data_IF_668851106294
#
_entry.id   IF_668851106294
#
_cell.length_a   1.000
_cell.length_b   1.000
_cell.length_c   1.000
_cell.angle_alpha   90.00
_cell.angle_beta   90.00
_cell.angle_gamma   90.00
#
_symmetry.space_group_name_H-M   'P 1'
#
loop_
_entity.id
_entity.type
_entity.pdbx_description
1 polymer ?
#
# COMPACT_ATOMS: atom_id res chain seq x y z
N UNK A 1 -32.11 38.31 14.44
CA UNK A 1 -33.15 38.20 13.54
C UNK A 1 -32.43 38.43 12.10
N UNK A 2 -32.04 39.65 11.70
CA UNK A 2 -31.71 39.48 10.48
C UNK A 2 -30.59 38.53 9.81
N UNK A 3 -29.91 37.44 11.00
CA UNK A 3 -28.89 36.98 10.68
C UNK A 3 -29.55 35.74 10.16
N UNK A 4 -30.44 35.32 10.79
CA UNK A 4 -31.36 34.31 10.23
C UNK A 4 -32.62 34.29 9.08
N UNK A 5 -32.56 35.44 8.73
CA UNK A 5 -33.05 35.78 7.17
C UNK A 5 -32.22 35.48 6.51
N UNK A 6 -31.03 35.78 6.37
CA UNK A 6 -30.11 35.40 5.09
C UNK A 6 -30.00 34.07 5.07
N UNK A 7 -30.09 33.38 6.12
CA UNK A 7 -29.83 31.98 5.85
C UNK A 7 -31.58 31.32 5.44
N UNK A 8 -32.44 31.79 5.80
CA UNK A 8 -33.59 31.87 4.76
C UNK A 8 -33.42 32.14 3.15
N UNK A 9 -32.96 33.32 3.11
CA UNK A 9 -33.08 33.56 1.58
C UNK A 9 -31.80 33.13 0.96
N UNK A 10 -30.99 31.95 1.37
CA UNK A 10 -29.93 31.19 0.90
C UNK A 10 -30.54 30.05 0.40
N UNK A 11 -31.59 29.47 1.31
CA UNK A 11 -32.32 27.90 1.33
C UNK A 11 -32.97 28.12 0.01
N UNK A 12 -33.96 29.91 0.14
CA UNK A 12 -34.58 30.08 -1.33
C UNK A 12 -34.04 30.42 -2.62
N UNK A 13 -32.63 30.46 -2.56
CA UNK A 13 -31.62 30.92 -3.68
C UNK A 13 -31.80 31.89 -4.00
N UNK A 14 -32.46 33.08 -3.23
CA UNK A 14 -32.79 34.80 -3.48
C UNK A 14 -31.12 35.27 -3.02
N UNK A 15 -30.20 35.14 -3.80
CA UNK A 15 -28.85 35.75 -3.90
C UNK A 15 -28.58 37.34 -3.43
N UNK A 16 -29.50 37.82 -4.33
CA UNK A 16 -29.42 39.46 -3.90
C UNK A 16 -29.62 39.64 -2.77
N UNK A 17 -30.95 39.65 -2.18
CA UNK A 17 -31.25 39.70 -0.44
C UNK A 17 -30.62 39.15 0.19
N UNK A 18 -29.57 37.72 0.02
CA UNK A 18 -28.60 37.72 1.21
C UNK A 18 -27.52 38.25 1.17
N UNK A 19 -26.88 38.87 -0.05
CA UNK A 19 -26.10 40.11 -0.24
C UNK A 19 -26.60 41.25 0.70
N UNK A 20 -27.48 41.71 0.13
CA UNK A 20 -28.26 42.55 0.89
C UNK A 20 -28.02 42.85 2.16
N UNK A 21 -29.09 41.57 3.00
CA UNK A 21 -28.98 40.96 4.17
C UNK A 21 -27.50 41.11 5.35
N UNK A 22 -27.00 40.25 4.57
CA UNK A 22 -25.67 40.51 5.44
C UNK A 22 -24.76 41.93 4.99
N UNK A 23 -24.68 42.65 4.54
CA UNK A 23 -24.09 44.03 4.27
C UNK A 23 -25.35 44.92 5.27
N UNK A 24 -26.17 45.01 5.49
CA UNK A 24 -26.63 45.26 6.51
C UNK A 24 -26.74 45.31 7.89
N UNK A 25 -26.07 44.10 7.75
CA UNK A 25 -25.51 43.13 9.60
C UNK A 25 -24.24 43.49 9.34
N UNK A 26 -23.17 43.75 8.72
CA UNK A 26 -21.98 44.14 8.93
C UNK A 26 -21.86 46.08 9.01
N UNK A 27 -23.08 46.98 8.31
CA UNK A 27 -22.74 47.94 8.73
C UNK A 27 -23.27 48.28 9.66
N UNK A 28 -24.25 47.50 10.62
CA UNK A 28 -25.45 47.29 11.94
C UNK A 28 -23.67 47.22 13.28
N UNK A 29 -23.61 45.85 12.80
CA UNK A 29 -22.78 45.39 13.54
C UNK A 29 -21.19 44.99 12.92
N UNK A 30 -20.33 45.53 12.59
CA UNK A 30 -18.99 45.35 11.78
C UNK A 30 -18.16 44.12 12.34
N UNK A 31 -18.39 44.18 14.22
CA UNK A 31 -17.49 42.75 14.30
C UNK A 31 -18.20 41.47 14.74
N UNK A 32 -19.58 41.85 14.07
CA UNK A 32 -19.95 40.71 14.35
C UNK A 32 -19.79 39.19 13.56
N UNK A 33 -19.12 37.97 13.69
CA UNK A 33 -18.57 37.13 13.06
C UNK A 33 -19.09 36.16 12.34
N UNK A 34 -20.16 35.73 12.69
CA UNK A 34 -21.17 35.04 12.10
C UNK A 34 -21.18 35.94 10.60
N UNK A 35 -22.08 37.42 10.70
CA UNK A 35 -21.92 38.25 9.05
C UNK A 35 -21.27 38.14 8.55
N UNK A 36 -19.79 38.15 9.12
CA UNK A 36 -18.46 38.34 8.54
C UNK A 36 -18.16 36.83 7.82
N UNK A 37 -18.91 35.57 8.48
CA UNK A 37 -18.52 34.65 7.49
C UNK A 37 -19.57 34.11 6.87
N UNK A 38 -20.64 34.91 6.99
CA UNK A 38 -22.03 34.44 6.08
C UNK A 38 -21.53 35.41 4.63
N UNK A 39 -21.07 36.41 4.55
CA UNK A 39 -20.38 37.27 3.78
C UNK A 39 -19.35 36.58 2.92
N UNK A 40 -18.27 35.94 3.92
CA UNK A 40 -16.81 35.32 3.15
C UNK A 40 -18.10 33.89 2.76
N UNK A 41 -18.61 32.86 2.89
CA UNK A 41 -19.23 31.88 2.64
C UNK A 41 -19.69 32.61 0.84
N UNK A 42 -20.90 33.91 0.81
CA UNK A 42 -21.16 34.02 -0.17
C UNK A 42 -20.33 34.46 -1.28
N UNK A 43 -19.06 34.95 -0.87
CA UNK A 43 -18.18 35.73 -1.81
C UNK A 43 -17.01 34.23 -2.43
N UNK A 44 -17.06 33.56 -1.45
CA UNK A 44 -16.46 32.22 -1.81
C UNK A 44 -17.44 31.18 -3.21
N UNK A 45 -18.88 31.61 -3.08
CA UNK A 45 -19.67 31.23 -3.80
C UNK A 45 -20.15 31.82 -5.01
N UNK A 46 -19.43 32.85 -4.88
CA UNK A 46 -19.56 33.67 -5.97
C UNK A 46 -18.09 34.53 -6.75
N UNK A 47 -17.19 33.21 -6.37
CA UNK A 47 -15.74 33.01 -6.73
C UNK A 47 -15.29 34.53 -6.68
N UNK A 48 -15.74 35.32 -5.89
CA UNK A 48 -15.19 36.84 -5.35
C UNK A 48 -13.83 36.44 -4.16
N UNK A 49 -13.01 35.53 -4.68
CA UNK A 49 -12.16 35.20 -2.94
C UNK A 49 -11.32 36.36 -3.05
N UNK A 50 -10.75 36.74 -3.77
CA UNK A 50 -9.95 38.21 -3.48
C UNK A 50 -10.44 39.25 -1.71
N UNK A 51 -12.06 38.73 -1.89
CA UNK A 51 -12.72 39.87 -0.90
C UNK A 51 -12.70 38.80 0.13
N UNK A 52 -12.57 37.76 0.17
CA UNK A 52 -12.46 36.95 1.81
C UNK A 52 -11.25 37.55 2.87
N UNK A 53 -10.15 37.63 2.56
CA UNK A 53 -9.45 38.46 3.04
C UNK A 53 -9.83 40.04 3.99
N UNK A 54 -10.73 40.48 2.70
CA UNK A 54 -10.96 41.64 3.58
C UNK A 54 -12.17 41.44 4.31
N UNK A 55 -12.95 40.49 4.86
CA UNK A 55 -13.78 40.36 5.42
C UNK A 55 -13.58 39.86 6.64
N UNK A 56 -12.25 38.81 6.61
CA UNK A 56 -11.88 37.84 7.75
C UNK A 56 -10.78 37.92 8.09
N UNK A 57 -9.91 38.86 7.49
CA UNK A 57 -8.45 39.42 7.87
C UNK A 57 -7.66 38.91 7.14
N UNK A 58 -6.47 39.50 6.76
CA UNK A 58 -5.39 39.18 5.88
C UNK A 58 -4.78 37.79 6.19
N UNK A 59 -4.83 37.70 7.66
CA UNK A 59 -3.93 36.14 8.50
C UNK A 59 -5.22 35.36 8.66
N UNK A 60 -6.53 35.36 8.16
CA UNK A 60 -7.22 34.22 8.38
C UNK A 60 -7.04 33.72 9.35
N UNK A 61 -7.36 34.73 10.98
CA UNK A 61 -6.70 34.36 12.29
C UNK A 61 -7.60 34.99 13.37
N UNK A 62 -8.88 33.79 13.70
CA UNK A 62 -10.24 34.48 14.43
C UNK A 62 -9.22 35.86 15.85
N UNK A 63 -8.48 35.60 16.48
CA UNK A 63 -7.54 36.19 17.76
C UNK A 63 -7.15 37.87 16.72
N UNK A 64 -6.78 37.48 15.59
CA UNK A 64 -6.25 38.64 14.38
C UNK A 64 -7.86 39.62 14.07
N UNK A 65 -8.68 38.44 13.39
CA UNK A 65 -9.79 39.32 14.03
C UNK A 65 -10.52 39.95 14.79
N UNK A 66 -10.31 39.62 15.94
CA UNK A 66 -11.12 39.96 17.38
C UNK A 66 -9.94 40.38 18.57
N UNK A 67 -9.05 41.21 18.36
CA UNK A 67 -7.90 41.38 18.97
C UNK A 67 -8.14 41.62 20.58
N UNK A 68 -9.06 42.31 20.57
CA UNK A 68 -9.84 42.15 21.78
C UNK A 68 -10.58 41.46 22.47
N UNK A 69 -10.41 40.35 22.12
CA UNK A 69 -11.03 39.11 22.84
C UNK A 69 -9.95 37.66 22.88
N UNK A 70 -9.89 37.15 24.20
CA UNK A 70 -9.20 35.91 24.20
C UNK A 70 -9.57 34.62 24.71
N UNK A 71 -11.26 34.85 24.31
CA UNK A 71 -12.39 34.13 24.37
C UNK A 71 -13.35 33.93 24.05
N UNK A 72 -13.55 32.98 22.87
CA UNK A 72 -14.42 32.56 21.99
C UNK A 72 -15.50 31.54 22.52
N UNK A 73 -16.45 31.21 21.71
CA UNK A 73 -17.30 30.25 21.66
C UNK A 73 -17.21 28.97 21.02
N UNK A 74 -17.09 27.93 21.35
CA UNK A 74 -16.82 26.77 20.37
C UNK A 74 -17.45 26.78 19.04
N UNK A 75 -18.70 27.25 18.69
CA UNK A 75 -19.44 27.58 17.66
C UNK A 75 -18.69 28.58 16.74
N UNK A 76 -18.25 29.24 17.57
CA UNK A 76 -17.71 30.52 16.49
C UNK A 76 -15.96 30.06 15.68
N UNK A 77 -15.52 29.22 16.87
CA UNK A 77 -13.89 29.03 16.65
C UNK A 77 -14.50 27.67 15.42
N UNK A 78 -15.73 26.57 15.74
CA UNK A 78 -15.60 25.77 14.80
C UNK A 78 -15.99 26.51 12.77
N UNK A 79 -17.32 27.27 13.03
CA UNK A 79 -17.51 28.29 11.93
C UNK A 79 -16.94 29.18 10.82
N UNK A 80 -15.77 29.78 11.55
CA UNK A 80 -15.00 30.84 11.20
C UNK A 80 -13.93 29.06 10.64
N UNK A 81 -12.86 28.49 11.24
CA UNK A 81 -12.25 27.34 10.98
C UNK A 81 -12.90 26.77 9.63
N UNK A 82 -14.25 26.24 9.36
CA UNK A 82 -14.38 25.63 8.68
C UNK A 82 -14.70 26.28 7.48
N UNK A 83 -14.87 27.69 7.56
CA UNK A 83 -15.36 29.51 6.09
C UNK A 83 -13.64 29.33 5.56
N UNK A 84 -13.01 29.01 6.37
CA UNK A 84 -11.13 29.46 6.30
C UNK A 84 -11.23 28.26 5.18
N UNK A 85 -11.07 27.16 6.11
CA UNK A 85 -10.58 25.54 5.55
C UNK A 85 -11.22 25.44 3.68
N UNK A 86 -12.70 26.04 3.81
CA UNK A 86 -13.37 26.25 2.42
C UNK A 86 -12.90 27.25 1.63
N UNK A 87 -12.38 28.30 2.21
CA UNK A 87 -12.07 29.04 1.15
C UNK A 87 -10.38 28.46 0.50
N UNK A 88 -9.22 28.27 1.52
CA UNK A 88 -7.89 27.38 1.38
C UNK A 88 -8.78 26.88 0.18
N UNK A 89 -9.27 25.54 0.21
CA UNK A 89 -9.86 24.99 -0.65
C UNK A 89 -9.99 25.16 -1.94
N UNK A 90 -10.88 26.22 -2.23
CA UNK A 90 -11.33 26.89 -3.63
C UNK A 90 -9.84 27.57 -3.70
N UNK A 91 -8.99 27.94 -3.42
CA UNK A 91 -8.07 28.70 -3.88
C UNK A 91 -6.64 28.02 -4.44
N UNK A 92 -7.23 26.62 -4.02
CA UNK A 92 -6.06 25.18 -3.85
C UNK A 92 -4.71 25.49 -3.33
N UNK A 93 -4.86 25.70 -1.95
CA UNK A 93 -3.99 25.81 -1.16
C UNK A 93 -3.76 24.74 -0.24
N UNK A 94 -3.43 23.72 -0.23
CA UNK A 94 -4.20 22.53 0.32
C UNK A 94 -3.40 22.47 2.25
N UNK A 95 -1.72 22.99 1.94
CA UNK A 95 -1.12 22.94 2.89
C UNK A 95 -1.54 24.14 4.07
N UNK A 96 -2.28 24.69 3.70
CA UNK A 96 -2.82 25.79 4.95
C UNK A 96 -4.25 25.26 4.95
N UNK A 97 -4.93 24.56 4.33
CA UNK A 97 -6.43 24.31 4.42
C UNK A 97 -6.46 22.68 5.42
N UNK A 98 -5.09 21.76 5.58
CA UNK A 98 -4.96 21.15 6.39
C UNK A 98 -3.98 21.41 7.20
N UNK A 99 -3.26 22.49 7.96
CA UNK A 99 -3.11 22.88 8.94
C UNK A 99 -4.25 23.36 9.85
N UNK A 100 -5.40 24.17 9.02
CA UNK A 100 -6.41 24.99 9.59
C UNK A 100 -7.47 23.10 10.37
N UNK A 101 -7.63 22.52 9.75
CA UNK A 101 -8.53 21.24 9.74
C UNK A 101 -7.88 20.32 10.93
N UNK A 102 -6.37 20.32 10.83
CA UNK A 102 -5.64 19.64 12.37
C UNK A 102 -5.77 20.41 13.12
N UNK A 103 -5.81 21.24 13.82
CA UNK A 103 -6.08 22.21 14.73
C UNK A 103 -7.39 22.33 15.02
N UNK A 104 -8.57 22.17 13.74
CA UNK A 104 -9.71 21.70 13.87
C UNK A 104 -10.25 20.37 14.95
N UNK A 105 -9.51 19.53 14.52
CA UNK A 105 -9.33 17.87 14.78
C UNK A 105 -8.99 17.99 16.31
N UNK A 106 -8.21 18.45 16.94
CA UNK A 106 -7.64 18.36 17.77
C UNK A 106 -8.61 19.23 18.61
N UNK A 107 -9.19 20.40 18.75
CA UNK A 107 -10.24 21.08 19.29
C UNK A 107 -11.82 20.66 19.33
N UNK A 108 -11.88 20.06 18.52
CA UNK A 108 -13.42 19.41 18.42
C UNK A 108 -13.26 18.47 16.84
N UNK A 109 -13.08 17.25 17.74
CA UNK A 109 -13.24 16.26 16.43
C UNK A 109 -13.87 15.63 16.57
N UNK A 110 -15.03 15.57 17.24
CA UNK A 110 -16.52 14.69 16.88
C UNK A 110 -17.48 15.95 16.92
N UNK A 111 -17.35 16.97 16.21
CA UNK A 111 -18.06 17.90 15.82
C UNK A 111 -18.65 17.91 14.20
N UNK A 112 -19.91 18.57 13.83
CA UNK A 112 -20.27 18.64 12.84
C UNK A 112 -19.67 19.34 11.60
N UNK A 113 -19.19 20.11 12.26
CA UNK A 113 -18.27 20.97 11.30
C UNK A 113 -17.02 20.99 10.91
N UNK A 114 -16.50 19.81 11.58
CA UNK A 114 -14.97 19.32 11.62
C UNK A 114 -15.35 18.04 10.32
N UNK A 115 -16.28 17.10 10.42
CA UNK A 115 -16.51 16.24 9.27
C UNK A 115 -16.87 17.38 8.32
N UNK A 116 -17.82 18.73 7.91
CA UNK A 116 -18.16 18.89 6.89
C UNK A 116 -16.60 19.97 6.14
N UNK A 117 -15.70 20.24 7.19
CA UNK A 117 -14.73 21.03 6.32
C UNK A 117 -13.65 20.11 6.02
N UNK A 118 -13.78 18.47 6.44
CA UNK A 118 -13.01 17.61 5.80
C UNK A 118 -13.21 17.32 4.61
N UNK A 119 -14.79 17.39 4.35
CA UNK A 119 -15.60 17.05 2.93
C UNK A 119 -14.90 17.92 2.18
N UNK A 120 -14.43 19.29 1.85
CA UNK A 120 -14.09 20.25 1.37
C UNK A 120 -12.94 19.97 0.65
N UNK A 121 -11.32 19.26 1.39
CA UNK A 121 -10.64 19.24 1.23
C UNK A 121 -10.40 17.72 0.34
N UNK A 122 -11.76 16.60 -0.24
CA UNK A 122 -11.17 15.55 -0.47
C UNK A 122 -11.28 16.09 -2.14
N UNK A 123 -11.54 16.40 -2.72
CA UNK A 123 -11.24 16.35 -4.46
C UNK A 123 -9.89 17.43 -4.12
N UNK A 124 -9.49 18.24 -3.34
CA UNK A 124 -8.34 18.62 -3.56
C UNK A 124 -6.72 18.15 -3.28
N UNK A 125 -6.65 17.19 -2.09
CA UNK A 125 -6.35 16.13 -1.88
C UNK A 125 -6.18 14.48 -3.39
N UNK A 126 -7.45 15.26 -4.15
CA UNK A 126 -7.47 13.46 -5.19
C UNK A 126 -6.64 14.37 -5.89
N UNK A 127 -6.81 15.55 -6.16
CA UNK A 127 -6.01 16.66 -7.24
C UNK A 127 -4.45 16.45 -7.22
N UNK A 128 -4.33 16.78 -5.79
CA UNK A 128 -2.65 16.85 -5.34
C UNK A 128 -1.87 15.64 -5.34
N UNK A 129 -2.75 14.20 -5.07
CA UNK A 129 -2.53 12.92 -4.88
C UNK A 129 -1.28 12.74 -5.62
N UNK A 130 -0.96 13.01 -7.16
CA UNK A 130 -0.21 12.53 -7.80
C UNK A 130 1.05 13.30 -7.63
N UNK A 131 0.98 14.55 -7.43
CA UNK A 131 2.47 15.57 -7.14
C UNK A 131 3.24 14.54 -5.73
N UNK A 132 2.12 14.35 -4.53
CA UNK A 132 2.56 13.99 -3.72
C UNK A 132 3.59 12.76 -4.13
N UNK A 133 2.80 12.24 -4.28
CA UNK A 133 3.38 10.71 -5.09
C UNK A 133 4.97 10.72 -5.44
N UNK A 134 4.72 11.57 -6.62
CA UNK A 134 5.96 12.14 -7.39
C UNK A 134 7.23 12.33 -6.65
N UNK A 135 7.11 13.81 -5.29
CA UNK A 135 8.02 14.01 -4.50
C UNK A 135 8.15 12.92 -3.98
N UNK A 136 7.53 12.26 -3.04
CA UNK A 136 7.89 11.00 -2.70
C UNK A 136 8.73 9.92 -3.22
N UNK A 137 8.43 9.42 -4.23
CA UNK A 137 8.96 8.44 -5.33
C UNK A 137 9.82 9.35 -5.36
N UNK A 138 10.86 10.99 -5.67
CA UNK A 138 12.11 11.33 -6.04
C UNK A 138 12.98 11.68 -4.74
N UNK A 139 11.95 11.04 -3.28
CA UNK A 139 12.86 11.48 -2.06
C UNK A 139 13.28 10.19 -1.92
N UNK A 140 12.32 8.84 -2.38
CA UNK A 140 12.62 8.01 -1.76
C UNK A 140 14.14 7.01 -2.28
N UNK A 141 14.79 6.46 -1.19
CA UNK A 141 16.08 6.16 -1.58
C UNK A 141 15.59 4.89 -1.49
N UNK A 142 16.55 3.91 -2.79
CA UNK A 142 16.41 2.69 -3.47
C UNK A 142 17.85 2.44 -3.83
N UNK A 143 17.79 0.97 -3.00
CA UNK A 143 19.01 0.73 -3.16
C UNK A 143 19.71 0.13 -4.53
N UNK A 144 20.88 -0.01 -5.13
CA UNK A 144 21.35 -0.49 -6.57
C UNK A 144 21.60 -1.73 -6.53
N UNK A 145 20.85 -2.74 -6.93
CA UNK A 145 21.20 -3.99 -6.74
C UNK A 145 22.61 -4.57 -7.06
N UNK A 146 23.28 -5.09 -6.44
CA UNK A 146 25.00 -5.45 -6.87
C UNK A 146 25.06 -6.55 -8.01
N UNK A 147 24.41 -7.95 -7.52
CA UNK A 147 24.06 -8.87 -8.12
C UNK A 147 23.51 -9.08 -9.50
N UNK A 148 23.87 -8.87 -10.50
CA UNK A 148 23.33 -8.83 -12.14
C UNK A 148 23.56 -10.81 -12.59
N UNK A 149 21.98 -10.98 -13.19
CA UNK A 149 22.55 -12.04 -14.02
C UNK A 149 22.76 -12.09 -15.40
N UNK A 150 23.92 -13.09 -15.58
CA UNK A 150 24.44 -13.20 -17.19
C UNK A 150 23.74 -13.79 -17.49
N UNK A 151 23.60 -13.22 -18.55
CA UNK A 151 22.78 -13.13 -20.04
C UNK A 151 23.80 -14.46 -20.82
N UNK A 152 23.93 -15.49 -20.77
CA UNK A 152 24.85 -16.00 -21.62
C UNK A 152 23.94 -17.17 -22.25
N UNK A 153 24.39 -17.35 -23.48
CA UNK A 153 23.92 -18.39 -24.23
C UNK A 153 24.23 -20.08 -24.09
N UNK A 154 24.66 -20.47 -22.81
CA UNK A 154 24.48 -21.49 -22.10
C UNK A 154 23.83 -22.25 -22.00
N UNK A 155 23.49 -23.55 -22.38
CA UNK A 155 21.93 -24.16 -22.72
C UNK A 155 22.09 -25.60 -22.35
N UNK A 156 23.44 -26.10 -21.76
CA UNK A 156 23.28 -27.82 -21.24
C UNK A 156 22.35 -28.24 -20.21
N UNK A 157 21.81 -28.23 -19.76
CA UNK A 157 20.57 -29.04 -19.25
C UNK A 157 21.66 -29.43 -17.36
N UNK A 158 21.32 -29.49 -16.68
CA UNK A 158 22.20 -29.86 -15.78
C UNK A 158 21.51 -31.73 -15.29
N UNK A 159 22.65 -31.91 -14.74
CA UNK A 159 23.11 -33.52 -14.61
C UNK A 159 22.15 -33.97 -13.13
N UNK A 160 20.98 -34.00 -12.79
CA UNK A 160 20.37 -34.57 -11.57
C UNK A 160 20.94 -35.98 -11.54
N UNK A 161 20.81 -36.41 -10.25
CA UNK A 161 21.10 -38.04 -8.94
C UNK A 161 19.67 -38.59 -9.39
N UNK A 162 18.26 -37.78 -9.70
CA UNK A 162 17.14 -38.78 -9.34
C UNK A 162 16.54 -38.10 -10.80
N UNK A 163 16.29 -39.36 -11.50
CA UNK A 163 15.19 -39.21 -12.71
C UNK A 163 14.22 -38.11 -12.71
N UNK A 164 13.35 -38.43 -11.07
CA UNK A 164 11.81 -37.62 -10.84
C UNK A 164 12.05 -36.32 -10.80
N UNK A 165 13.57 -35.44 -10.70
CA UNK A 165 13.85 -34.22 -10.91
C UNK A 165 13.30 -33.57 -12.07
N UNK A 166 13.36 -34.42 -13.27
CA UNK A 166 12.77 -34.12 -14.55
C UNK A 166 11.39 -33.13 -14.84
N UNK A 167 10.42 -33.87 -13.75
CA UNK A 167 8.61 -33.05 -13.70
C UNK A 167 8.88 -32.12 -13.10
N UNK A 168 10.25 -31.16 -12.79
CA UNK A 168 10.04 -29.60 -12.29
C UNK A 168 10.49 -29.01 -13.74
N UNK A 169 10.98 -29.51 -14.58
CA UNK A 169 10.93 -29.16 -15.89
C UNK A 169 10.03 -29.38 -17.36
N UNK A 170 8.74 -30.39 -16.64
CA UNK A 170 7.71 -30.33 -17.55
C UNK A 170 6.53 -30.21 -17.24
N UNK A 171 6.19 -29.43 -15.81
CA UNK A 171 5.18 -29.22 -15.52
C UNK A 171 5.11 -28.24 -14.62
N UNK A 172 4.02 -27.34 -15.22
CA UNK A 172 3.37 -26.05 -14.23
C UNK A 172 3.07 -26.54 -12.61
N UNK A 173 2.79 -25.04 -12.23
CA UNK A 173 1.60 -25.08 -10.92
C UNK A 173 0.92 -26.02 -10.75
N UNK A 174 0.11 -26.58 -11.96
CA UNK A 174 -0.76 -28.04 -12.17
C UNK A 174 0.15 -29.01 -12.36
N UNK A 175 1.57 -29.33 -11.84
CA UNK A 175 2.15 -30.51 -10.96
C UNK A 175 1.02 -31.57 -10.26
N UNK A 176 0.75 -32.85 -10.28
CA UNK A 176 0.34 -33.45 -9.86
C UNK A 176 0.86 -34.01 -8.15
N UNK A 177 -0.60 -33.51 -7.71
CA UNK A 177 -0.05 -34.26 -6.35
C UNK A 177 0.59 -36.10 -6.43
N UNK A 178 0.12 -36.63 -7.27
CA UNK A 178 1.14 -38.12 -7.40
C UNK A 178 2.65 -37.42 -7.43
N UNK A 179 2.76 -36.45 -8.44
CA UNK A 179 4.02 -36.32 -8.62
C UNK A 179 5.11 -35.71 -7.76
N UNK A 180 4.44 -34.97 -6.91
CA UNK A 180 4.93 -34.19 -5.87
C UNK A 180 5.09 -35.08 -4.82
N UNK A 181 4.04 -36.41 -4.52
CA UNK A 181 4.75 -37.28 -3.35
C UNK A 181 5.46 -38.17 -4.03
N UNK A 182 6.16 -38.60 -5.66
CA UNK A 182 7.30 -39.10 -5.30
C UNK A 182 8.20 -38.88 -5.79
N UNK A 183 8.18 -37.23 -5.54
CA UNK A 183 9.60 -36.11 -5.43
C UNK A 183 9.88 -36.78 -3.43
N UNK A 184 8.94 -36.26 -2.84
CA UNK A 184 9.00 -36.45 -1.87
C UNK A 184 9.51 -37.84 -1.09
N UNK A 185 9.64 -38.78 -1.92
CA UNK A 185 9.81 -39.92 -1.39
C UNK A 185 11.08 -40.52 -2.08
N UNK A 186 12.40 -39.39 -2.34
CA UNK A 186 13.60 -39.73 -2.60
C UNK A 186 14.02 -39.14 -1.58
N UNK A 187 15.71 -39.86 -1.59
CA UNK A 187 16.45 -39.61 -0.38
C UNK A 187 16.78 -38.30 -0.52
N UNK A 188 16.30 -37.94 1.03
CA UNK A 188 16.48 -36.16 1.16
C UNK A 188 17.92 -35.52 1.10
N UNK A 189 18.69 -36.05 1.36
CA UNK A 189 20.09 -35.17 1.30
C UNK A 189 20.67 -35.31 -0.87
N UNK A 190 20.46 -36.55 -1.22
CA UNK A 190 20.43 -36.10 -2.66
C UNK A 190 19.87 -35.31 -3.46
N UNK A 191 18.20 -35.82 -2.73
CA UNK A 191 17.38 -34.75 -2.98
C UNK A 191 17.95 -33.03 -2.92
N UNK A 192 17.66 -32.90 -2.26
CA UNK A 192 18.44 -31.66 -1.70
C UNK A 192 19.58 -31.05 -2.34
N UNK A 193 20.38 -31.69 -2.82
CA UNK A 193 21.99 -30.81 -4.34
C UNK A 193 21.05 -31.28 -5.35
N UNK A 194 20.20 -31.83 -5.43
CA UNK A 194 19.00 -31.58 -6.95
C UNK A 194 18.64 -30.37 -7.00
N UNK A 195 17.62 -29.86 -5.81
CA UNK A 195 17.06 -28.57 -6.03
C UNK A 195 17.79 -27.79 -5.49
N UNK A 196 19.17 -27.81 -4.91
CA UNK A 196 20.20 -26.87 -5.12
C UNK A 196 20.54 -25.94 -6.62
N UNK A 197 20.74 -27.72 -7.57
CA UNK A 197 21.54 -27.71 -8.91
C UNK A 197 20.29 -27.07 -9.87
N UNK A 198 19.29 -26.88 -9.57
CA UNK A 198 18.24 -26.27 -10.35
C UNK A 198 18.20 -24.54 -9.86
N UNK A 199 18.35 -24.62 -8.49
CA UNK A 199 18.17 -23.21 -8.34
C UNK A 199 19.91 -22.16 -9.47
N UNK A 200 21.27 -23.33 -9.05
CA UNK A 200 22.22 -22.91 -9.95
C UNK A 200 22.21 -23.05 -11.45
N UNK A 201 21.37 -24.11 -11.77
CA UNK A 201 20.78 -24.15 -13.22
C UNK A 201 19.95 -23.06 -13.77
N UNK A 202 19.22 -22.13 -13.04
CA UNK A 202 18.38 -20.93 -13.30
C UNK A 202 19.42 -19.89 -13.65
N UNK A 203 20.63 -19.73 -12.42
CA UNK A 203 21.54 -18.21 -13.20
C UNK A 203 22.21 -18.69 -14.08
N UNK A 204 22.74 -20.31 -14.29
CA UNK A 204 23.34 -20.79 -15.49
C UNK A 204 22.83 -20.52 -17.07
N UNK A 205 21.73 -20.55 -17.06
CA UNK A 205 21.13 -20.57 -17.98
C UNK A 205 19.68 -19.72 -18.27
N UNK A 206 19.89 -18.35 -17.49
CA UNK A 206 19.25 -17.46 -18.01
C UNK A 206 18.96 -17.10 -18.84
N UNK A 207 19.89 -16.60 -19.71
CA UNK A 207 20.12 -15.87 -20.82
C UNK A 207 20.06 -16.34 -22.07
N UNK A 208 19.58 -18.25 -21.92
CA UNK A 208 18.83 -19.29 -22.99
C UNK A 208 17.57 -18.99 -22.77
N UNK A 209 16.76 -18.79 -21.40
CA UNK A 209 15.77 -19.33 -21.43
C UNK A 209 15.00 -17.79 -21.52
N UNK A 210 15.57 -16.82 -21.30
CA UNK A 210 15.33 -15.16 -21.69
C UNK A 210 14.78 -14.92 -23.21
N UNK A 211 15.25 -15.37 -23.54
CA UNK A 211 15.53 -15.52 -24.98
C UNK A 211 14.40 -16.62 -25.42
N UNK A 212 13.38 -17.24 -25.16
CA UNK A 212 12.23 -18.29 -25.46
C UNK A 212 11.17 -17.55 -24.80
N UNK A 213 9.99 -18.16 -25.37
CA UNK A 213 8.50 -17.38 -25.13
C UNK A 213 8.28 -18.07 -23.80
N UNK A 214 7.89 -17.51 -22.86
CA UNK A 214 7.44 -18.36 -21.14
C UNK A 214 6.32 -19.23 -21.51
N UNK A 215 6.67 -20.54 -20.77
CA UNK A 215 5.78 -21.57 -20.75
C UNK A 215 6.14 -22.17 -19.32
N UNK A 216 5.07 -22.39 -18.83
CA UNK A 216 4.64 -22.53 -17.36
C UNK A 216 5.35 -23.62 -17.34
N UNK A 217 5.52 -24.80 -18.01
CA UNK A 217 5.84 -26.24 -17.95
C UNK A 217 7.28 -26.52 -18.13
N UNK A 218 8.11 -25.25 -17.98
CA UNK A 218 9.39 -25.24 -18.46
C UNK A 218 9.97 -24.13 -17.69
N UNK A 219 9.50 -23.41 -17.10
CA UNK A 219 9.99 -22.00 -16.80
C UNK A 219 9.53 -22.15 -15.10
N UNK A 220 8.79 -22.64 -14.50
CA UNK A 220 8.05 -22.73 -13.09
C UNK A 220 9.22 -23.54 -12.52
N UNK A 221 10.28 -24.41 -12.86
CA UNK A 221 11.01 -24.96 -11.95
C UNK A 221 11.71 -24.69 -11.28
N UNK A 222 12.28 -23.48 -10.92
CA UNK A 222 12.17 -22.92 -9.49
C UNK A 222 11.83 -22.36 -8.62
N UNK A 223 10.65 -21.88 -8.90
CA UNK A 223 9.01 -21.91 -7.70
C UNK A 223 9.02 -23.44 -7.34
N UNK A 224 8.81 -24.65 -8.29
CA UNK A 224 8.97 -25.94 -7.29
C UNK A 224 10.08 -25.94 -6.50
N UNK A 225 11.50 -25.93 -7.02
CA UNK A 225 12.40 -25.76 -6.02
C UNK A 225 12.81 -25.08 -5.41
N UNK A 226 11.84 -24.17 -4.94
CA UNK A 226 11.98 -23.39 -3.42
C UNK A 226 10.92 -23.66 -2.42
N UNK A 227 9.71 -24.09 -2.87
CA UNK A 227 8.61 -24.51 -2.59
C UNK A 227 9.13 -26.01 -1.75
N UNK A 228 9.53 -26.87 -2.57
CA UNK A 228 10.40 -28.26 -2.03
C UNK A 228 11.28 -28.20 -0.93
N UNK A 229 12.10 -27.26 -1.18
CA UNK A 229 13.36 -26.89 -0.20
C UNK A 229 12.41 -26.25 0.98
N UNK A 230 11.25 -25.76 1.13
CA UNK A 230 10.85 -25.05 2.37
C UNK A 230 9.60 -25.93 2.86
N UNK A 231 9.39 -27.01 2.48
CA UNK A 231 8.65 -28.40 2.78
C UNK A 231 9.84 -29.07 3.26
N UNK A 232 10.79 -29.83 2.30
CA UNK A 232 11.70 -30.46 3.24
C UNK A 232 12.31 -29.66 4.61
N UNK A 233 11.91 -28.45 4.84
CA UNK A 233 12.59 -27.69 6.04
C UNK A 233 14.02 -27.79 5.81
N UNK A 234 14.56 -27.47 4.66
CA UNK A 234 16.30 -27.76 3.65
C UNK A 234 16.86 -26.62 4.65
N UNK A 235 17.38 -26.30 5.83
CA UNK A 235 18.33 -25.49 6.86
C UNK A 235 19.42 -25.11 6.29
N UNK A 236 20.28 -25.90 5.47
CA UNK A 236 21.48 -26.13 4.74
C UNK A 236 21.25 -25.27 3.18
N UNK A 237 20.38 -25.39 2.92
CA UNK A 237 20.00 -24.60 1.67
C UNK A 237 19.26 -23.25 1.66
N UNK A 238 19.33 -23.35 2.92
CA UNK A 238 18.39 -21.19 3.09
C UNK A 238 19.64 -20.19 2.61
N UNK A 239 21.25 -20.75 2.75
CA UNK A 239 21.79 -19.97 2.19
C UNK A 239 21.90 -19.27 0.39
N UNK A 240 22.05 -20.58 0.14
CA UNK A 240 21.83 -20.97 -1.74
C UNK A 240 20.54 -19.95 -2.01
N UNK A 241 19.08 -20.19 -1.50
CA UNK A 241 18.12 -19.31 -1.40
C UNK A 241 18.45 -17.83 -1.58
N UNK A 242 18.73 -17.13 -0.40
CA UNK A 242 19.03 -16.19 -0.25
C UNK A 242 20.14 -15.52 -1.66
N UNK A 243 21.00 -16.33 -1.43
CA UNK A 243 22.28 -15.83 -2.55
C UNK A 243 21.41 -15.70 -3.90
N UNK A 244 20.17 -16.95 -4.25
CA UNK A 244 19.29 -16.46 -5.34
C UNK A 244 18.75 -15.13 -5.64
N UNK A 245 17.68 -15.07 -4.31
CA UNK A 245 17.26 -13.89 -3.77
C UNK A 245 18.24 -12.29 -3.63
N UNK A 246 19.11 -12.46 -4.01
CA UNK A 246 19.63 -11.32 -4.16
C UNK A 246 20.03 -11.08 -5.26
N UNK A 247 19.63 -11.71 -6.43
CA UNK A 247 20.13 -11.20 -7.63
C UNK A 247 19.00 -9.51 -8.06
N UNK A 248 18.91 -9.34 -9.13
CA UNK A 248 18.64 -8.40 -9.87
C UNK A 248 17.04 -8.27 -10.33
N UNK A 249 16.12 -7.41 -10.10
CA UNK A 249 14.63 -7.83 -10.37
C UNK A 249 14.02 -8.12 -11.89
N UNK A 250 15.20 -7.84 -12.85
CA UNK A 250 14.84 -8.52 -13.60
C UNK A 250 14.91 -9.58 -14.15
N UNK A 251 15.72 -10.38 -13.21
CA UNK A 251 15.71 -11.72 -13.17
C UNK A 251 14.92 -12.86 -12.45
N UNK A 252 14.78 -11.79 -11.05
CA UNK A 252 13.79 -12.52 -9.98
C UNK A 252 12.24 -12.26 -10.32
N UNK A 253 11.65 -11.22 -10.81
CA UNK A 253 10.75 -11.27 -11.40
C UNK A 253 10.07 -12.26 -12.88
N UNK A 254 11.66 -12.22 -13.77
CA UNK A 254 11.44 -13.45 -14.68
C UNK A 254 11.26 -14.91 -13.33
N UNK A 255 11.82 -15.35 -12.83
CA UNK A 255 12.01 -16.61 -12.53
C UNK A 255 10.74 -16.94 -10.81
N UNK A 256 10.00 -15.29 -10.94
CA UNK A 256 9.62 -16.12 -9.49
C UNK A 256 8.21 -15.00 -9.41
N UNK A 257 8.60 -13.85 -10.43
CA UNK A 257 6.77 -13.46 -11.13
C UNK A 257 6.46 -12.95 -9.31
N UNK A 258 5.00 -13.24 -9.49
CA UNK A 258 3.96 -12.63 -8.25
C UNK A 258 4.38 -13.87 -7.05
N UNK A 259 5.01 -14.92 -7.23
CA UNK A 259 5.35 -16.12 -6.20
C UNK A 259 6.25 -15.67 -5.31
N UNK A 260 7.42 -13.99 -5.49
CA UNK A 260 8.36 -13.52 -4.94
C UNK A 260 7.51 -13.18 -3.64
N UNK A 261 6.40 -12.33 -3.58
CA UNK A 261 5.80 -11.33 -3.23
C UNK A 261 5.21 -12.59 -2.23
N UNK A 262 3.93 -13.34 -2.52
CA UNK A 262 2.47 -14.23 -2.59
C UNK A 262 3.21 -15.67 -1.57
N UNK A 263 4.23 -16.19 -1.84
CA UNK A 263 4.26 -17.57 -1.50
C UNK A 263 5.89 -18.26 -0.90
N UNK A 264 6.92 -17.10 -1.26
CA UNK A 264 8.62 -17.61 -1.29
C UNK A 264 8.49 -16.98 0.54
N UNK A 265 7.41 -16.62 1.19
CA UNK A 265 8.00 -15.96 2.45
C UNK A 265 7.95 -16.95 3.60
N UNK A 266 7.05 -17.89 3.00
CA UNK A 266 6.80 -19.88 4.04
C UNK A 266 8.05 -19.99 4.10
N UNK A 267 8.84 -20.16 3.17
CA UNK A 267 9.59 -21.54 2.33
C UNK A 267 10.98 -20.83 3.16
N UNK A 268 10.95 -19.42 3.28
CA UNK A 268 12.20 -18.98 4.05
C UNK A 268 11.53 -18.82 5.43
N UNK A 269 10.64 -18.90 5.70
CA UNK A 269 10.03 -19.47 7.07
C UNK A 269 10.29 -20.81 7.72
N UNK A 270 10.01 -21.94 6.63
CA UNK A 270 10.71 -23.20 6.91
C UNK A 270 11.91 -23.15 6.97
N UNK A 271 12.43 -22.99 6.07
CA UNK A 271 13.73 -23.22 6.45
C UNK A 271 14.73 -22.27 7.18
N UNK A 272 14.13 -21.24 7.97
CA UNK A 272 14.80 -20.31 8.74
C UNK A 272 14.63 -20.31 10.27
N UNK A 273 13.28 -20.69 10.39
CA UNK A 273 12.87 -20.98 11.91
C UNK A 273 14.16 -21.14 12.88
N UNK A 274 14.75 -21.79 12.84
CA UNK A 274 15.47 -22.00 13.78
C UNK A 274 17.37 -21.31 13.15
N UNK A 275 17.16 -20.58 12.17
CA UNK A 275 18.52 -19.49 12.03
C UNK A 275 17.92 -18.80 11.87
N UNK A 276 17.17 -17.75 12.42
CA UNK A 276 16.97 -16.22 12.11
C UNK A 276 18.17 -15.07 12.01
N UNK A 277 19.52 -15.56 12.64
CA UNK A 277 20.49 -14.75 12.44
C UNK A 277 21.06 -14.61 11.05
N UNK A 278 21.00 -15.59 10.38
CA UNK A 278 21.33 -15.83 9.09
C UNK A 278 20.52 -14.58 8.36
N UNK A 279 19.07 -14.77 8.53
CA UNK A 279 17.76 -13.95 8.11
C UNK A 279 18.39 -12.51 8.59
N UNK A 280 18.24 -12.05 9.41
CA UNK A 280 18.50 -10.80 10.29
C UNK A 280 20.28 -10.05 9.49
N UNK A 281 20.72 -11.04 9.19
CA UNK A 281 22.30 -11.02 8.22
C UNK A 281 21.58 -10.51 7.07
N UNK A 282 20.74 -11.02 6.23
CA UNK A 282 20.25 -10.86 4.84
C UNK A 282 19.78 -9.25 4.76
N UNK A 283 18.62 -9.27 5.61
CA UNK A 283 18.34 -7.87 6.06
C UNK A 283 19.01 -6.63 5.81
N UNK A 284 20.45 -6.41 6.62
CA UNK A 284 21.59 -6.01 6.43
C UNK A 284 22.53 -5.84 5.28
N UNK A 285 21.97 -6.68 3.93
CA UNK A 285 23.02 -6.97 3.28
C UNK A 285 22.76 -5.55 2.17
N UNK A 286 23.77 -5.03 1.95
CA UNK A 286 23.73 -3.66 0.80
C UNK A 286 22.92 -4.44 -0.65
N UNK A 287 22.83 -3.13 -1.46
CA UNK A 287 22.69 -3.73 -2.85
C UNK A 287 21.22 -5.09 -3.10
N UNK A 288 20.45 -5.27 -1.77
CA UNK A 288 19.70 -6.21 -2.10
C UNK A 288 17.93 -5.62 -2.25
N UNK A 289 17.44 -6.28 -3.46
CA UNK A 289 16.12 -5.01 -3.56
C UNK A 289 14.97 -5.36 -2.49
N UNK A 290 14.07 -4.92 -2.72
CA UNK A 290 12.96 -4.08 -1.71
C UNK A 290 11.83 -5.37 -1.11
N UNK A 291 11.35 -5.88 -2.11
CA UNK A 291 10.42 -7.43 -1.97
C UNK A 291 11.64 -8.35 -1.26
N UNK A 292 12.41 -8.26 -1.65
CA UNK A 292 13.35 -9.95 -1.33
C UNK A 292 13.66 -9.45 0.61
N UNK A 293 14.01 -8.30 0.92
CA UNK A 293 13.76 -7.94 1.99
C UNK A 293 12.92 -7.83 2.97
N UNK A 294 11.74 -7.52 1.54
CA UNK A 294 10.21 -7.39 2.96
C UNK A 294 9.61 -9.02 2.90
N UNK A 295 10.70 -9.90 2.17
CA UNK A 295 9.92 -11.21 2.57
C UNK A 295 10.59 -11.80 3.74
N UNK A 296 11.87 -11.63 3.75
CA UNK A 296 12.35 -11.97 4.98
C UNK A 296 12.24 -11.62 6.12
N UNK A 297 11.94 -10.64 6.22
CA UNK A 297 11.53 -9.21 7.58
C UNK A 297 9.81 -10.00 8.12
N UNK A 298 8.93 -10.07 6.63
CA UNK A 298 7.71 -11.25 6.70
C UNK A 298 7.95 -12.59 7.15
N UNK A 299 8.67 -13.45 7.00
CA UNK A 299 8.74 -14.77 7.51
C UNK A 299 9.51 -14.13 8.86
N UNK A 300 10.49 -13.42 9.51
CA UNK A 300 10.51 -13.42 10.60
C UNK A 300 9.27 -13.07 11.75
N UNK A 301 8.66 -11.65 11.33
CA UNK A 301 7.49 -11.64 11.90
C UNK A 301 6.43 -13.10 12.16
N UNK A 302 6.51 -14.13 11.16
CA UNK A 302 5.37 -14.73 11.17
C UNK A 302 6.20 -15.90 12.29
N UNK A 303 7.61 -15.75 12.66
CA UNK A 303 7.92 -16.55 13.65
C UNK A 303 7.76 -15.94 14.69
N UNK A 304 7.12 -15.00 15.50
CA UNK A 304 6.78 -14.31 16.32
C UNK A 304 5.31 -14.29 16.63
N UNK A 305 4.52 -14.75 15.42
CA UNK A 305 3.01 -15.13 15.53
C UNK A 305 2.96 -16.73 16.46
N UNK A 306 3.70 -17.45 15.27
CA UNK A 306 3.57 -18.69 15.67
C UNK A 306 4.20 -19.23 16.97
N UNK A 307 5.42 -18.39 17.17
CA UNK A 307 6.40 -19.02 18.59
C UNK A 307 6.19 -17.81 18.80
N UNK A 308 5.24 -17.55 20.18
CA UNK A 308 5.69 -15.96 20.92
C UNK A 308 6.55 -15.94 22.18
N UNK A 309 6.84 -16.95 22.40
CA UNK A 309 8.01 -17.10 23.20
C UNK A 309 9.55 -16.72 22.57
N UNK A 310 9.38 -16.33 21.27
CA UNK A 310 10.91 -15.86 20.71
C UNK A 310 10.62 -14.44 20.14
N UNK A 311 9.49 -13.64 20.73
CA UNK A 311 9.45 -12.24 20.80
C UNK A 311 10.42 -11.17 21.12
N UNK A 312 11.28 -11.62 22.19
CA UNK A 312 12.40 -11.12 22.35
C UNK A 312 13.43 -11.04 21.93
N UNK A 313 13.95 -12.24 21.40
CA UNK A 313 14.83 -12.73 20.19
C UNK A 313 14.73 -11.69 18.79
N UNK A 314 13.49 -12.04 18.24
CA UNK A 314 13.28 -11.06 16.68
C UNK A 314 12.98 -9.67 17.36
N UNK A 315 12.49 -9.47 18.16
CA UNK A 315 12.93 -7.61 18.37
C UNK A 315 14.49 -7.09 18.32
N UNK A 316 15.32 -7.56 19.18
CA UNK A 316 16.46 -7.81 19.35
C UNK A 316 16.98 -7.34 17.93
N UNK A 317 16.69 -8.95 17.29
CA UNK A 317 17.47 -9.27 15.56
C UNK A 317 16.54 -7.70 15.08
N UNK A 318 15.55 -7.52 14.93
CA UNK A 318 15.05 -5.74 14.17
C UNK A 318 15.82 -4.76 14.93
N UNK A 319 15.98 -4.81 16.15
CA UNK A 319 17.15 -3.50 16.73
C UNK A 319 18.45 -3.47 16.25
N UNK A 320 18.62 -4.46 15.62
CA UNK A 320 19.83 -4.66 14.96
C UNK A 320 20.13 -4.05 13.93
N UNK A 321 19.09 -4.51 13.08
CA UNK A 321 18.85 -4.31 11.37
C UNK A 321 18.20 -2.52 11.61
N UNK A 322 17.47 -1.93 12.36
CA UNK A 322 17.10 -0.62 11.97
C UNK A 322 18.28 0.21 12.72
N UNK A 323 19.46 -0.11 14.32
CA UNK A 323 20.47 0.59 14.14
C UNK A 323 21.96 0.02 12.85
N UNK A 324 22.08 -0.41 12.05
CA UNK A 324 22.50 -1.20 10.80
C UNK A 324 22.11 0.07 10.04
N UNK A 325 20.33 0.12 9.71
CA UNK A 325 19.86 1.72 8.57
C UNK A 325 20.14 2.74 9.70
N UNK A 326 20.18 2.91 10.83
CA UNK A 326 20.49 4.42 11.42
C UNK A 326 21.76 4.30 10.80
N UNK A 327 23.07 3.80 11.38
CA UNK A 327 24.61 4.30 11.16
C UNK A 327 24.60 3.89 10.06
N UNK A 328 23.97 3.27 9.02
CA UNK A 328 24.86 3.73 7.39
C UNK A 328 24.81 4.81 6.86
N UNK A 329 25.63 4.91 6.23
CA UNK A 329 26.06 6.18 5.04
C UNK A 329 25.39 5.98 4.00
N UNK A 330 24.92 7.51 3.22
CA UNK A 330 24.14 6.83 1.79
C UNK A 330 25.08 6.25 0.58
N UNK A 331 26.29 6.38 1.30
CA UNK A 331 26.87 5.67 -0.19
C UNK A 331 27.19 4.07 0.26
N UNK A 332 26.95 3.48 1.20
CA UNK A 332 27.21 2.02 1.82
C UNK A 332 25.99 1.10 0.89
N UNK A 333 25.02 2.08 0.55
CA UNK A 333 23.82 1.38 -1.29
C UNK A 333 23.00 0.22 0.31
N UNK A 334 22.69 0.78 0.98
CA UNK A 334 21.75 -0.21 2.35
C UNK A 334 20.91 0.48 2.61
N UNK A 335 20.43 1.78 2.58
CA UNK A 335 19.32 2.26 2.93
C UNK A 335 18.18 2.16 1.88
N UNK A 336 17.27 1.90 2.07
CA UNK A 336 16.04 1.49 1.16
C UNK A 336 14.85 1.87 1.78
N UNK A 337 14.36 3.23 1.67
CA UNK A 337 13.10 3.61 2.30
C UNK A 337 12.06 2.56 2.11
N UNK A 338 11.51 2.47 1.18
CA UNK A 338 10.65 1.20 0.70
C UNK A 338 10.45 0.56 1.52
N UNK A 339 11.25 -0.54 1.97
CA UNK A 339 11.73 -1.93 2.81
C UNK A 339 11.48 -0.94 4.33
N UNK A 340 12.04 -0.52 4.46
CA UNK A 340 11.99 0.72 6.04
C UNK A 340 10.73 0.92 6.30
N UNK A 341 9.69 1.62 4.99
CA UNK A 341 8.38 1.72 5.62
C UNK A 341 7.56 0.46 5.44
N UNK A 342 7.86 -0.99 4.97
CA UNK A 342 7.58 -2.15 5.03
C UNK A 342 7.53 -2.81 6.51
N UNK A 343 9.02 -3.15 6.73
CA UNK A 343 9.53 -3.10 7.90
C UNK A 343 8.93 -2.47 9.52
N UNK A 344 8.27 -1.66 9.02
CA UNK A 344 7.47 -0.76 10.18
C UNK A 344 5.89 -1.50 10.36
N UNK A 345 5.66 -1.35 9.23
CA UNK A 345 4.32 -2.55 9.46
C UNK A 345 4.79 -4.27 9.91
N UNK A 346 5.69 -4.48 9.51
CA UNK A 346 6.13 -6.00 10.09
C UNK A 346 6.06 -5.65 11.56
N UNK A 347 6.67 -4.76 12.13
CA UNK A 347 7.28 -4.41 13.60
C UNK A 347 5.63 -3.50 14.03
N UNK A 348 4.69 -3.34 13.74
CA UNK A 348 3.61 -3.05 13.92
C UNK A 348 2.66 -4.08 14.01
N UNK A 349 2.72 -4.94 13.18
CA UNK A 349 1.74 -6.40 13.21
C UNK A 349 2.32 -7.50 14.22
N UNK A 350 3.75 -7.39 14.63
CA UNK A 350 4.80 -8.54 15.62
C UNK A 350 4.21 -7.55 17.30
N UNK A 351 3.57 -6.45 17.08
CA UNK A 351 3.46 -5.64 18.23
C UNK A 351 5.13 -5.56 19.36
N UNK A 352 5.59 -5.12 18.34
CA UNK A 352 7.20 -4.78 19.25
C UNK A 352 7.52 -3.34 19.15
N UNK A 353 7.08 -2.94 20.38
CA UNK A 353 6.62 -1.19 20.73
C UNK A 353 7.70 -0.97 21.12
N UNK A 354 9.11 -2.27 21.76
CA UNK A 354 10.36 -1.15 22.10
C UNK A 354 11.51 -1.04 21.26
N UNK A 355 10.47 -0.79 19.86
CA UNK A 355 11.21 -0.51 18.37
C UNK A 355 10.89 0.56 18.44
N UNK A 356 10.10 1.20 19.04
CA UNK A 356 9.70 2.48 18.82
C UNK A 356 10.38 4.15 18.84
N UNK A 357 11.27 3.96 19.59
CA UNK A 357 12.24 4.86 19.74
C UNK A 357 13.37 4.89 18.41
N UNK A 358 13.60 3.51 17.92
CA UNK A 358 14.00 3.64 16.56
C UNK A 358 13.46 4.12 15.08
N UNK A 359 12.52 3.86 15.28
CA UNK A 359 11.31 3.72 13.78
C UNK A 359 11.57 5.29 14.03
N UNK A 360 11.25 6.37 15.37
CA UNK A 360 11.13 7.37 15.09
C UNK A 360 12.22 8.02 14.93
N UNK A 361 13.36 7.68 15.89
CA UNK A 361 15.08 7.99 14.94
C UNK A 361 14.67 8.52 13.54
N UNK A 362 14.87 6.44 12.97
CA UNK A 362 14.69 6.90 11.31
C UNK A 362 13.80 7.57 10.22
N UNK A 363 12.56 8.11 11.02
CA UNK A 363 11.64 9.26 10.20
C UNK A 363 12.17 10.47 10.51
N UNK A 364 12.80 10.96 11.75
CA UNK A 364 13.72 12.48 11.73
C UNK A 364 15.25 12.11 11.07
N UNK A 365 15.49 11.40 10.40
CA UNK A 365 16.59 11.08 9.21
C UNK A 365 15.89 11.06 8.43
N UNK A 366 14.73 11.20 7.46
CA UNK A 366 13.88 11.51 6.45
C UNK A 366 14.36 9.67 5.47
N UNK A 367 14.30 8.89 6.33
CA UNK A 367 14.96 7.69 5.72
C UNK A 367 13.75 6.63 5.23
N UNK A 368 12.52 7.05 5.65
CA UNK A 368 11.23 6.32 5.60
C UNK A 368 10.53 6.96 4.29
N UNK A 369 9.78 6.18 3.01
CA UNK A 369 8.99 6.20 2.88
C UNK A 369 7.46 6.64 3.15
N UNK A 370 6.91 7.58 3.41
CA UNK A 370 5.87 7.45 4.08
C UNK A 370 4.62 7.19 3.73
N UNK A 371 4.61 6.97 2.16
CA UNK A 371 3.34 6.70 1.23
C UNK A 371 3.19 5.65 1.38
N UNK A 372 3.82 4.51 1.82
CA UNK A 372 3.76 3.31 2.06
C UNK A 372 3.35 3.08 3.79
N UNK A 373 4.36 3.33 4.62
CA UNK A 373 3.57 3.41 5.78
C UNK A 373 3.02 4.18 7.14
N UNK A 374 2.63 5.44 6.16
CA UNK A 374 1.88 6.79 6.80
C UNK A 374 2.79 7.60 7.40
N UNK A 375 2.53 8.41 8.13
CA UNK A 375 3.28 9.50 9.11
C UNK A 375 3.52 9.04 10.53
N UNK A 376 4.80 9.74 10.75
CA UNK A 376 5.14 9.30 12.08
C UNK A 376 3.85 9.73 13.06
N UNK A 377 3.27 10.80 12.91
CA UNK A 377 1.80 10.69 13.79
C UNK A 377 1.21 9.83 13.73
N UNK A 378 0.60 8.72 12.45
CA UNK A 378 0.18 7.95 12.73
C UNK A 378 0.06 6.55 13.00
N UNK A 379 1.73 6.42 12.62
CA UNK A 379 2.32 5.42 13.13
C UNK A 379 3.22 5.06 15.13
N UNK A 380 2.78 6.64 15.65
CA UNK A 380 2.43 6.13 16.96
C UNK A 380 1.22 6.35 17.49
N UNK A 381 0.35 6.66 16.77
CA UNK A 381 -0.93 6.56 17.33
C UNK A 381 -0.92 4.91 17.73
N UNK A 382 -1.16 4.13 16.00
CA UNK A 382 -0.96 2.45 15.86
C UNK A 382 -0.73 2.04 16.80
N UNK A 383 0.70 2.32 17.42
CA UNK A 383 1.37 1.27 18.31
C UNK A 383 0.31 1.20 19.47
N UNK A 384 -0.40 2.24 19.98
CA UNK A 384 -0.90 2.10 20.41
C UNK A 384 -2.73 1.44 20.89
N UNK A 385 -2.72 1.12 19.22
CA UNK A 385 -3.64 0.18 18.95
C UNK A 385 -3.86 -0.90 19.45
N UNK A 386 -4.29 -1.92 19.34
CA UNK A 386 -4.42 -3.27 18.75
C UNK A 386 -4.63 -3.52 17.14
N UNK A 387 -4.33 -4.79 16.92
CA UNK A 387 -4.45 -5.23 15.63
C UNK A 387 -5.58 -5.35 15.01
N UNK A 388 -5.75 -4.68 13.84
CA UNK A 388 -7.30 -4.86 13.30
C UNK A 388 -7.64 -6.24 12.86
N UNK A 389 -6.55 -7.30 12.89
CA UNK A 389 -6.80 -8.39 12.14
C UNK A 389 -5.92 -9.48 12.66
N UNK A 390 -6.36 -10.67 12.78
CA UNK A 390 -4.86 -11.91 12.64
C UNK A 390 -4.35 -11.97 12.04
N UNK A 391 -3.21 -11.24 12.35
CA UNK A 391 -1.62 -11.23 11.23
C UNK A 391 -1.08 -12.73 10.80
N UNK A 392 -1.27 -13.53 12.38
CA UNK A 392 -0.75 -14.68 11.72
C UNK A 392 -1.45 -15.76 10.65
N UNK A 393 -0.42 -15.86 9.70
CA UNK A 393 -0.75 -16.30 8.13
C UNK A 393 -0.51 -17.99 8.38
N UNK A 394 -1.36 -18.85 8.07
CA UNK A 394 -1.74 -20.21 8.08
C UNK A 394 -0.15 -21.10 6.93
N UNK A 395 0.56 -21.90 7.78
CA UNK A 395 1.47 -22.28 7.27
C UNK A 395 1.32 -23.87 6.44
N UNK A 396 0.50 -23.88 4.93
CA UNK A 396 0.48 -25.05 4.26
C UNK A 396 1.66 -25.76 3.90
N UNK A 397 0.84 -27.18 3.72
CA UNK A 397 2.12 -28.07 3.37
C UNK A 397 2.20 -28.02 2.09
N UNK A 398 3.01 -28.98 1.33
CA UNK A 398 3.46 -28.47 -0.20
C UNK A 398 2.12 -29.07 -0.99
N UNK A 399 1.40 -29.80 -0.59
CA UNK A 399 0.26 -29.90 -1.60
C UNK A 399 -0.67 -29.15 -1.35
N UNK A 400 -1.31 -28.93 0.01
CA UNK A 400 -2.10 -27.61 0.17
C UNK A 400 -2.13 -26.30 -0.92
N UNK A 401 -0.52 -25.74 -0.31
CA UNK A 401 0.02 -24.58 -1.35
C UNK A 401 0.04 -24.73 -2.75
N UNK A 402 0.31 -25.95 -3.32
CA UNK A 402 -0.02 -26.18 -5.04
C UNK A 402 -1.92 -26.29 -4.91
N UNK A 403 -2.40 -26.31 -4.23
CA UNK A 403 -4.04 -26.92 -4.71
C UNK A 403 -4.64 -25.01 -4.33
N UNK A 404 -3.97 -24.13 -2.83
CA UNK A 404 -4.31 -22.75 -2.74
C UNK A 404 -4.25 -22.03 -3.89
N UNK A 405 -2.55 -21.74 -4.54
CA UNK A 405 -2.36 -21.42 -5.50
C UNK A 405 -3.15 -21.19 -6.98
N UNK A 406 -3.62 -22.65 -7.04
CA UNK A 406 -4.15 -23.19 -7.92
C UNK A 406 -6.07 -22.39 -8.23
N UNK A 407 -6.45 -22.09 -6.73
CA UNK A 407 -7.55 -22.71 -5.95
C UNK A 407 -8.12 -20.73 -5.90
N UNK A 408 -6.91 -19.90 -6.26
CA UNK A 408 -7.12 -18.70 -5.42
C UNK A 408 -6.30 -17.25 -6.13
N UNK A 409 -6.09 -18.41 -7.48
CA UNK A 409 -4.94 -17.14 -7.96
C UNK A 409 -5.55 -16.76 -9.64
N UNK A 410 -6.12 -15.46 -9.60
CA UNK A 410 -6.73 -15.34 -10.78
C UNK A 410 -6.30 -16.10 -12.10
N UNK A 411 -5.00 -16.21 -12.61
CA UNK A 411 -4.97 -16.90 -13.46
C UNK A 411 -4.45 -18.43 -13.49
N UNK A 412 -5.28 -19.34 -12.41
CA UNK A 412 -5.43 -20.79 -12.73
C UNK A 412 -6.58 -21.10 -12.35
N UNK A 413 -7.58 -20.06 -11.53
CA UNK A 413 -8.93 -20.50 -11.70
C UNK A 413 -10.31 -20.30 -12.28
N UNK A 414 -9.83 -20.15 -13.73
CA UNK A 414 -10.63 -19.90 -14.68
C UNK A 414 -10.61 -20.75 -15.91
N UNK A 415 -11.51 -21.77 -15.83
CA UNK A 415 -11.80 -22.57 -17.05
C UNK A 415 -12.05 -22.25 -18.71
N UNK A 416 -11.81 -20.50 -18.53
CA UNK A 416 -11.44 -20.04 -19.83
C UNK A 416 -10.18 -19.55 -20.11
N UNK A 417 -8.78 -19.79 -19.69
CA UNK A 417 -7.85 -20.05 -19.58
C UNK A 417 -7.43 -20.18 -20.71
N UNK A 418 -8.05 -21.43 -21.42
CA UNK A 418 -7.67 -22.33 -22.38
C UNK A 418 -7.47 -22.03 -23.78
N UNK A 419 -8.10 -20.82 -24.30
CA UNK A 419 -7.90 -20.44 -25.48
C UNK A 419 -7.20 -18.72 -25.82
N UNK A 420 -5.70 -19.24 -26.64
CA UNK A 420 -4.77 -18.65 -26.58
C UNK A 420 -5.01 -16.84 -27.04
N UNK A 421 -4.29 -15.94 -26.61
CA UNK A 421 -4.09 -14.32 -27.42
C UNK A 421 -3.55 -13.41 -26.24
N UNK A 422 -2.37 -12.98 -26.36
CA UNK A 422 -2.17 -11.52 -26.04
C UNK A 422 -2.82 -10.73 -27.08
N UNK A 423 -4.18 -10.48 -26.66
CA UNK A 423 -5.12 -9.27 -27.42
C UNK A 423 -5.16 -8.15 -26.36
N UNK A 424 -4.49 -7.08 -27.06
CA UNK A 424 -4.65 -5.88 -27.04
C UNK A 424 -5.71 -5.20 -25.62
N UNK A 425 -5.12 -3.90 -25.00
CA UNK A 425 -6.16 -3.31 -24.43
C UNK A 425 -7.43 -2.57 -24.81
N UNK A 426 -8.36 -3.38 -25.24
CA UNK A 426 -9.65 -3.13 -25.18
C UNK A 426 -10.56 -3.52 -24.40
N UNK A 427 -11.46 -2.39 -23.60
CA UNK A 427 -11.99 -2.18 -22.60
C UNK A 427 -13.16 -2.84 -22.56
N UNK A 428 -13.35 -4.45 -22.38
CA UNK A 428 -14.84 -5.45 -22.01
C UNK A 428 -15.70 -4.64 -21.72
N UNK A 429 -16.74 -3.99 -22.84
CA UNK A 429 -17.82 -3.73 -22.56
C UNK A 429 -19.08 -4.02 -21.21
N UNK A 430 -19.23 -3.66 -20.41
CA UNK A 430 -20.10 -3.91 -19.31
C UNK A 430 -21.21 -4.95 -19.48
N UNK A 431 -21.34 -5.98 -19.47
CA UNK A 431 -22.36 -6.64 -19.66
C UNK A 431 -23.77 -6.49 -18.22
N UNK A 432 -24.23 -5.31 -18.64
CA UNK A 432 -25.41 -5.36 -17.75
C UNK A 432 -26.61 -6.40 -17.85
N UNK A 433 -26.31 -7.02 -16.19
CA UNK A 433 -27.29 -8.36 -15.53
C UNK A 433 -28.44 -7.76 -15.50
N UNK A 434 -29.04 -6.78 -16.12
CA UNK A 434 -30.70 -6.92 -15.86
C UNK A 434 -31.29 -6.73 -17.46
N UNK A 435 -32.22 -7.20 -17.38
CA UNK A 435 -33.06 -7.49 -18.94
C UNK A 435 -33.27 -6.13 -19.10
N UNK A 436 -32.87 -6.10 -20.62
CA UNK A 436 -32.60 -4.93 -21.01
C UNK A 436 -34.28 -4.91 -21.46
N UNK A 437 -35.12 -3.54 -21.19
CA UNK A 437 -36.43 -3.29 -21.37
C UNK A 437 -36.37 -2.86 -22.51
N UNK A 438 -37.32 -3.21 -23.21
CA UNK A 438 -37.22 -3.15 -24.76
C UNK A 438 -38.07 -2.26 -24.80
N UNK A 439 -37.89 -1.37 -26.02
CA UNK A 439 -38.32 0.19 -26.64
C UNK A 439 -39.90 0.34 -26.66
N UNK A 440 -40.44 -0.58 -26.95
CA UNK A 440 -41.55 -0.72 -26.67
C UNK A 440 -42.41 -1.39 -25.65
N UNK A 441 -42.12 -2.21 -24.93
CA UNK A 441 -41.99 -2.70 -23.42
C UNK A 441 -42.82 -1.77 -22.29
N UNK A 442 -43.55 -1.95 -21.37
CA UNK A 442 -44.06 -1.00 -19.89
C UNK A 442 -42.91 -0.17 -19.52
N UNK A 443 -42.85 1.01 -18.99
CA UNK A 443 -41.40 1.66 -19.23
C UNK A 443 -41.26 1.50 -17.12
N UNK A 444 -40.67 0.61 -16.44
CA UNK A 444 -40.53 0.59 -14.76
C UNK A 444 -40.42 1.43 -14.34
N UNK A 445 -41.00 2.27 -15.15
CA UNK A 445 -41.66 3.93 -14.16
C UNK A 445 -42.44 3.74 -13.68
N UNK A 446 -43.51 2.61 -13.88
CA UNK A 446 -44.67 2.49 -13.37
C UNK A 446 -45.59 3.78 -13.76
N UNK A 447 -45.24 4.33 -15.07
CA UNK A 447 -46.11 5.28 -15.67
C UNK A 447 -47.49 4.37 -16.26
N UNK A 448 -47.62 3.37 -16.69
CA UNK A 448 -48.24 2.47 -17.39
C UNK A 448 -48.19 3.45 -19.08
N UNK A 449 -47.09 3.33 -19.49
CA UNK A 449 -46.85 4.01 -20.78
C UNK A 449 -45.73 3.23 -21.49
N UNK A 450 -45.71 3.03 -22.62
CA UNK A 450 -43.93 2.68 -23.42
C UNK A 450 -43.16 2.78 -23.11
N UNK A 451 -42.06 2.01 -23.06
CA UNK A 451 -40.32 2.87 -22.45
C UNK A 451 -39.95 4.28 -22.98
N UNK A 452 -40.30 4.25 -24.76
CA UNK A 452 -40.11 5.07 -25.79
C UNK A 452 -40.76 6.40 -25.36
N UNK A 453 -41.94 6.23 -24.81
CA UNK A 453 -42.62 7.22 -24.22
C UNK A 453 -43.07 7.95 -22.72
N UNK A 454 -41.92 7.12 -21.62
CA UNK A 454 -41.49 7.40 -20.20
C UNK A 454 -40.26 8.05 -19.82
N UNK A 455 -39.31 7.43 -21.00
CA UNK A 455 -37.85 6.95 -20.23
C UNK A 455 -37.19 6.93 -21.13
N UNK A 456 -36.95 7.56 -22.33
CA UNK A 456 -36.47 7.25 -23.52
C UNK A 456 -37.09 8.78 -24.39
#
# INVERSE_FOLDING_TARGET
MKNFLSIVYLSQKKIDLVEETNKQILEQHPNYIFGQINMANLYIDQKKFDKVPEILGAELELKKLCPERDIFHLAELTNFLKVVIRYYAVIEDLENAEKRLEFMKEVAPDHPDTETAETFLFPLRLANFPEKLRKEREAAIIPVVLLQAQETDFNEPPLFKHFEMQYLYQYGIDITHEKLNELLRLPQESFMQDLEEVLSDAIRRYGYFKKQEWKEESHTFVVHAIMLLGELKAEKALPSVLNFLSYDSDFLDFWLGEHLTETIWQCIFKMGEHQTQILGTFLQKPGIETYCKSLVSEALCQIVHHHPERKTEISALFANVFECFITAKSDDNLIDSDFLGMLIWDVLDAQLHELRPLIKQIFEMGRVNESICGSLKQIETDFDKPPAFEKKKEILNILELYDHILNTWWGYNNDEAKDGGYDDYDAKPFRHTEVKVGRNDPCPCGSGKKYKKCCL
#
